data_IF_470333690246
#
_entry.id   IF_470333690246
#
_cell.length_a   1.000
_cell.length_b   1.000
_cell.length_c   1.000
_cell.angle_alpha   90.00
_cell.angle_beta   90.00
_cell.angle_gamma   90.00
#
_symmetry.space_group_name_H-M   'P 1'
#
loop_
_entity.id
_entity.type
_entity.pdbx_description
1 polymer ?
#
# COMPACT_ATOMS: atom_id res chain seq x y z
N UNK A 1 -28.02 -21.70 -2.31
CA UNK A 1 -27.54 -19.85 -3.25
C UNK A 1 -26.24 -20.12 -3.91
N UNK A 2 -25.29 -20.08 -3.02
CA UNK A 2 -24.14 -20.67 -3.73
C UNK A 2 -23.53 -22.16 -4.37
N UNK A 3 -24.72 -23.02 -4.10
CA UNK A 3 -24.79 -24.01 -4.57
C UNK A 3 -25.03 -24.28 -6.17
N UNK A 4 -25.30 -22.66 -6.81
CA UNK A 4 -26.02 -22.75 -8.72
C UNK A 4 -24.84 -22.61 -9.29
N UNK A 5 -23.81 -21.70 -9.17
CA UNK A 5 -22.90 -21.31 -9.35
C UNK A 5 -22.91 -19.99 -9.79
N UNK A 6 -23.90 -19.27 -9.71
CA UNK A 6 -24.43 -17.93 -9.83
C UNK A 6 -23.61 -17.10 -8.64
N UNK A 7 -22.95 -16.24 -9.41
CA UNK A 7 -22.05 -15.19 -8.31
C UNK A 7 -22.36 -13.95 -8.05
N UNK A 8 -23.33 -14.21 -6.98
CA UNK A 8 -24.02 -12.39 -6.67
C UNK A 8 -23.24 -11.57 -6.04
N UNK A 9 -23.48 -10.53 -6.16
CA UNK A 9 -22.71 -9.38 -5.83
C UNK A 9 -22.98 -9.40 -4.08
N UNK A 10 -23.53 -9.54 -3.43
CA UNK A 10 -24.29 -9.70 -1.70
C UNK A 10 -23.55 -10.77 -1.13
N UNK A 11 -23.19 -11.59 -2.01
CA UNK A 11 -22.62 -13.01 -1.81
C UNK A 11 -21.43 -12.37 -1.20
N UNK A 12 -20.92 -11.49 -2.31
CA UNK A 12 -19.47 -11.48 -2.11
C UNK A 12 -18.69 -10.26 -0.95
N UNK A 13 -19.84 -9.24 -0.72
CA UNK A 13 -19.77 -8.80 -0.05
C UNK A 13 -19.93 -8.22 1.65
N UNK A 14 -20.79 -9.37 1.75
CA UNK A 14 -20.77 -10.67 3.14
C UNK A 14 -19.71 -10.94 3.34
N UNK A 15 -18.71 -12.24 2.27
CA UNK A 15 -17.68 -12.77 2.38
C UNK A 15 -16.59 -11.83 3.00
N UNK A 16 -16.42 -10.58 2.01
CA UNK A 16 -15.38 -9.89 2.53
C UNK A 16 -15.48 -8.92 4.10
N UNK A 17 -16.61 -8.97 4.54
CA UNK A 17 -17.44 -8.64 6.06
C UNK A 17 -16.86 -9.74 6.67
N UNK A 18 -17.23 -10.60 6.95
CA UNK A 18 -17.34 -11.99 7.64
C UNK A 18 -15.87 -12.24 7.33
N UNK A 19 -14.68 -12.14 6.46
CA UNK A 19 -13.48 -12.34 6.72
C UNK A 19 -12.71 -11.29 7.71
N UNK A 20 -13.56 -10.24 7.58
CA UNK A 20 -12.89 -8.77 8.43
C UNK A 20 -13.64 -9.01 9.73
N UNK A 21 -14.65 -9.25 9.97
CA UNK A 21 -14.50 -9.85 11.34
C UNK A 21 -14.17 -11.41 11.72
N UNK A 22 -13.68 -12.10 11.04
CA UNK A 22 -12.91 -13.32 11.65
C UNK A 22 -11.65 -12.88 11.88
N UNK A 23 -10.93 -12.00 11.35
CA UNK A 23 -9.89 -11.20 11.38
C UNK A 23 -9.94 -10.34 12.80
N UNK A 24 -10.87 -9.66 12.88
CA UNK A 24 -10.69 -9.03 14.58
C UNK A 24 -11.36 -10.11 15.69
N UNK A 25 -11.66 -11.51 15.32
CA UNK A 25 -12.26 -12.15 16.50
C UNK A 25 -11.23 -12.96 16.48
N UNK A 26 -9.80 -13.15 15.69
CA UNK A 26 -8.41 -13.30 16.12
C UNK A 26 -8.46 -14.65 15.55
N UNK A 27 -9.54 -15.28 14.47
CA UNK A 27 -9.29 -16.74 13.64
C UNK A 27 -8.51 -16.27 12.18
N UNK A 28 -7.89 -15.85 11.76
CA UNK A 28 -6.91 -15.98 11.09
C UNK A 28 -6.58 -17.24 9.75
N UNK A 29 -7.05 -18.04 9.98
CA UNK A 29 -7.15 -19.59 9.24
C UNK A 29 -8.69 -19.28 8.64
N UNK A 30 -9.39 -19.09 9.48
CA UNK A 30 -10.66 -18.75 9.15
C UNK A 30 -10.77 -17.94 7.96
N UNK A 31 -10.71 -16.46 8.51
CA UNK A 31 -10.56 -15.44 7.65
C UNK A 31 -9.71 -15.33 6.08
N UNK A 32 -8.58 -16.45 6.17
CA UNK A 32 -8.32 -16.81 5.04
C UNK A 32 -8.45 -17.50 3.85
N UNK A 33 -9.48 -18.82 4.30
CA UNK A 33 -10.46 -19.29 3.87
C UNK A 33 -11.51 -18.83 2.96
N UNK A 34 -12.43 -17.95 3.89
CA UNK A 34 -13.33 -16.86 3.70
C UNK A 34 -13.38 -15.74 2.49
N UNK A 35 -12.00 -15.40 2.58
CA UNK A 35 -11.43 -14.81 1.43
C UNK A 35 -11.08 -15.30 0.80
N UNK A 36 -10.10 -16.33 0.47
CA UNK A 36 -10.05 -17.55 -0.69
C UNK A 36 -10.98 -17.69 -1.39
N UNK A 37 -12.72 -18.18 -0.73
CA UNK A 37 -13.85 -18.35 -1.23
C UNK A 37 -14.49 -17.14 -2.39
N UNK A 38 -14.51 -16.19 -1.43
CA UNK A 38 -14.55 -14.68 -2.02
C UNK A 38 -13.81 -14.04 -3.75
N UNK A 39 -12.16 -14.38 -3.36
CA UNK A 39 -11.38 -14.16 -4.25
C UNK A 39 -11.93 -15.29 -5.81
N UNK A 40 -11.86 -16.49 -5.22
CA UNK A 40 -12.08 -17.79 -6.35
C UNK A 40 -13.83 -17.40 -7.25
N UNK A 41 -14.64 -16.83 -6.06
CA UNK A 41 -15.83 -16.49 -6.67
C UNK A 41 -15.74 -15.26 -7.62
N UNK A 42 -15.09 -14.20 -7.29
CA UNK A 42 -15.06 -13.16 -8.13
C UNK A 42 -14.55 -13.42 -9.85
N UNK A 43 -12.86 -14.14 -9.30
CA UNK A 43 -12.56 -14.47 -10.26
C UNK A 43 -13.47 -15.60 -11.13
N UNK A 44 -14.44 -16.15 -11.06
CA UNK A 44 -15.53 -17.13 -11.63
C UNK A 44 -16.32 -16.14 -12.44
N UNK A 45 -17.04 -14.96 -11.62
CA UNK A 45 -18.01 -14.27 -11.70
C UNK A 45 -17.19 -13.09 -13.06
N UNK A 46 -15.77 -12.91 -12.78
CA UNK A 46 -14.77 -11.71 -14.19
C UNK A 46 -14.53 -12.66 -15.71
N UNK A 47 -14.55 -14.30 -15.38
CA UNK A 47 -14.37 -14.89 -16.60
C UNK A 47 -15.45 -15.54 -17.17
N UNK A 48 -16.90 -14.91 -16.59
CA UNK A 48 -18.16 -15.12 -17.06
C UNK A 48 -19.04 -14.14 -17.22
N UNK A 49 -18.31 -12.45 -17.25
CA UNK A 49 -18.62 -11.81 -17.80
C UNK A 49 -19.08 -11.51 -19.40
N UNK A 50 -20.37 -11.65 -19.60
CA UNK A 50 -21.09 -11.24 -20.95
C UNK A 50 -21.00 -10.03 -20.76
N UNK A 51 -19.94 -9.12 -21.74
CA UNK A 51 -20.67 -7.64 -22.01
C UNK A 51 -22.16 -7.03 -21.75
N UNK A 52 -22.41 -6.89 -21.08
CA UNK A 52 -24.17 -6.37 -20.79
C UNK A 52 -24.15 -4.91 -20.24
N UNK A 53 -24.48 -4.09 -21.08
CA UNK A 53 -24.62 -2.87 -20.81
C UNK A 53 -25.62 -2.34 -19.64
N UNK A 54 -25.30 -2.72 -18.06
CA UNK A 54 -25.89 -2.51 -16.66
C UNK A 54 -25.55 -1.38 -16.64
N UNK A 55 -26.64 -0.52 -15.50
CA UNK A 55 -26.34 0.52 -15.14
C UNK A 55 -25.07 1.15 -14.13
N UNK A 56 -24.62 2.13 -14.59
CA UNK A 56 -23.22 3.09 -13.97
C UNK A 56 -23.10 2.79 -12.18
N UNK A 57 -24.26 2.66 -11.68
CA UNK A 57 -24.53 2.18 -10.18
C UNK A 57 -23.95 0.68 -9.65
N UNK A 58 -24.36 0.21 -10.64
CA UNK A 58 -24.37 -1.29 -10.38
C UNK A 58 -22.51 -1.65 -10.62
N UNK A 59 -22.14 -0.28 -11.64
CA UNK A 59 -20.45 -0.63 -11.86
C UNK A 59 -19.76 -0.52 -11.03
N UNK A 60 -20.15 0.96 -10.10
CA UNK A 60 -18.88 1.43 -8.84
C UNK A 60 -19.15 0.14 -7.76
N UNK A 61 -20.37 -0.31 -7.63
CA UNK A 61 -20.28 -1.31 -6.16
C UNK A 61 -19.55 -2.37 -6.87
N UNK A 62 -19.59 -3.34 -8.11
CA UNK A 62 -19.14 -4.09 -8.35
C UNK A 62 -17.29 -4.01 -7.86
N UNK A 63 -17.39 -2.42 -8.44
CA UNK A 63 -15.91 -2.76 -8.55
C UNK A 63 -14.94 -2.33 -7.06
N UNK A 64 -16.18 -1.74 -6.11
CA UNK A 64 -15.59 -1.57 -4.52
C UNK A 64 -15.47 -2.74 -4.60
N UNK A 65 -16.42 -4.05 -4.53
CA UNK A 65 -16.74 -5.53 -4.11
C UNK A 65 -15.32 -5.96 -4.31
N UNK A 66 -15.02 -5.85 -5.89
CA UNK A 66 -13.66 -6.40 -6.59
C UNK A 66 -12.09 -6.10 -4.96
N UNK A 67 -12.23 -4.62 -6.05
CA UNK A 67 -11.28 -4.23 -4.48
C UNK A 67 -11.25 -4.25 -3.40
N UNK A 68 -12.58 -4.71 -2.44
CA UNK A 68 -12.37 -4.95 -1.31
C UNK A 68 -11.74 -6.43 -1.27
N UNK A 69 -11.66 -7.09 -1.69
CA UNK A 69 -11.78 -8.55 -2.18
C UNK A 69 -9.88 -8.14 -2.02
N UNK A 70 -9.20 -7.79 -3.19
CA UNK A 70 -7.98 -7.53 -3.58
C UNK A 70 -7.18 -6.87 -2.39
N UNK A 71 -7.81 -6.06 -1.61
CA UNK A 71 -6.94 -5.60 -0.69
C UNK A 71 -7.10 -6.04 0.47
N UNK A 72 -8.00 -7.40 0.88
CA UNK A 72 -7.63 -8.38 1.66
C UNK A 72 -7.22 -9.58 1.60
N UNK A 73 -6.91 -9.96 0.05
CA UNK A 73 -5.31 -10.49 -0.60
C UNK A 73 -4.86 -10.08 0.17
N UNK A 74 -4.37 -8.44 -0.04
CA UNK A 74 -2.91 -8.07 0.46
C UNK A 74 -2.31 -7.61 1.56
N UNK A 75 -3.58 -7.53 2.53
CA UNK A 75 -3.22 -7.28 3.75
C UNK A 75 -3.45 -8.43 4.81
N UNK A 76 -3.91 -10.22 4.27
CA UNK A 76 -3.73 -10.69 5.20
C UNK A 76 -3.22 -12.06 4.21
N UNK A 77 -3.18 -12.56 3.10
CA UNK A 77 -2.99 -13.46 2.24
C UNK A 77 -2.02 -13.11 1.00
N UNK A 78 -1.28 -12.25 1.09
CA UNK A 78 -0.60 -11.34 -0.28
C UNK A 78 0.27 -13.16 -0.95
N UNK A 79 0.11 -13.88 -0.85
CA UNK A 79 1.20 -14.91 -1.47
C UNK A 79 -0.03 -15.69 -1.94
N UNK A 80 -1.08 -15.53 -1.56
CA UNK A 80 -2.17 -16.28 -2.68
C UNK A 80 -3.17 -15.41 -3.09
N UNK A 81 -2.99 -14.26 -4.01
CA UNK A 81 -3.52 -13.25 -4.26
C UNK A 81 -3.97 -13.96 -5.77
N UNK A 82 -4.77 -14.05 -5.91
CA UNK A 82 -5.36 -14.43 -7.43
C UNK A 82 -5.76 -13.07 -8.28
N UNK A 83 -6.12 -12.15 -7.91
CA UNK A 83 -7.21 -11.06 -8.43
C UNK A 83 -6.07 -10.03 -9.24
N UNK A 84 -5.10 -9.89 -8.61
CA UNK A 84 -4.27 -8.60 -8.95
C UNK A 84 -3.79 -8.64 -10.73
N UNK A 85 -3.74 -10.28 -10.84
CA UNK A 85 -3.25 -10.31 -12.50
C UNK A 85 -4.31 -11.09 -13.82
N UNK A 86 -5.62 -10.92 -13.05
CA UNK A 86 -6.82 -11.23 -13.54
C UNK A 86 -7.16 -10.42 -14.85
N UNK A 87 -6.93 -11.22 -16.55
CA UNK A 87 -7.29 -9.92 -17.48
C UNK A 87 -8.93 -9.82 -16.64
N UNK A 88 -9.33 -8.74 -17.54
CA UNK A 88 -10.81 -8.02 -16.93
C UNK A 88 -10.98 -7.31 -15.81
N UNK A 89 -10.04 -7.25 -14.86
CA UNK A 89 -10.00 -6.79 -13.63
C UNK A 89 -11.10 -5.52 -13.62
N UNK A 90 -12.06 -4.93 -12.97
CA UNK A 90 -12.76 -3.94 -13.25
C UNK A 90 -11.42 -2.56 -13.07
N UNK A 91 -12.17 -1.04 -13.32
CA UNK A 91 -11.69 -0.12 -13.09
C UNK A 91 -11.98 0.08 -11.82
N UNK A 92 -10.58 1.25 -11.05
CA UNK A 92 -10.70 1.58 -9.73
C UNK A 92 -12.25 2.07 -9.53
N UNK A 93 -12.15 2.04 -8.36
CA UNK A 93 -13.88 2.75 -7.33
C UNK A 93 -13.67 4.32 -7.87
N UNK A 94 -15.08 4.85 -7.92
CA UNK A 94 -14.88 6.28 -7.80
C UNK A 94 -14.35 6.83 -6.79
N UNK A 95 -13.18 7.74 -7.04
CA UNK A 95 -13.21 8.53 -5.33
C UNK A 95 -13.72 9.81 -5.24
N UNK A 96 -13.62 10.25 -4.51
CA UNK A 96 -14.46 11.07 -3.56
C UNK A 96 -13.74 12.57 -4.03
N UNK A 97 -14.70 13.64 -4.30
CA UNK A 97 -13.47 15.04 -4.78
C UNK A 97 -12.74 15.59 -3.76
N UNK A 98 -11.71 16.00 -3.54
CA UNK A 98 -11.12 16.35 -3.00
C UNK A 98 -11.85 17.57 -2.27
N UNK A 99 -11.52 17.67 -0.61
CA UNK A 99 -11.79 18.35 0.26
C UNK A 99 -11.56 19.89 -0.54
N UNK A 100 -12.52 21.18 -0.21
CA UNK A 100 -11.85 22.28 -0.49
C UNK A 100 -10.49 22.67 0.53
N UNK A 101 -9.64 23.30 -0.21
CA UNK A 101 -8.73 23.92 0.28
C UNK A 101 -8.84 24.80 1.33
N UNK A 102 -8.14 24.76 2.17
CA UNK A 102 -8.16 26.29 3.26
C UNK A 102 -7.45 27.36 2.57
N UNK A 103 -7.65 28.57 2.54
CA UNK A 103 -7.08 29.53 1.85
C UNK A 103 -5.69 29.70 2.08
N UNK A 104 -4.55 29.96 1.42
CA UNK A 104 -3.67 29.46 1.14
C UNK A 104 -2.94 30.16 1.91
N UNK A 105 -2.47 29.82 3.50
CA UNK A 105 -1.33 30.19 4.30
C UNK A 105 -0.54 31.15 3.23
N UNK A 106 -0.30 32.11 4.15
CA UNK A 106 0.68 33.31 2.83
C UNK A 106 1.91 33.25 3.20
N UNK A 107 2.53 31.76 3.05
CA UNK A 107 3.60 31.75 3.75
C UNK A 107 4.26 30.46 2.70
N UNK A 108 3.76 29.40 2.22
CA UNK A 108 3.99 28.68 1.41
C UNK A 108 4.71 28.69 -0.29
N UNK A 109 6.01 29.53 -0.36
CA UNK A 109 6.45 29.74 -1.37
C UNK A 109 6.62 28.37 -2.57
N UNK A 110 5.98 28.10 -3.35
CA UNK A 110 5.89 27.05 -4.57
C UNK A 110 7.61 26.71 -4.64
N UNK A 111 8.38 25.99 -4.12
CA UNK A 111 9.61 26.15 -4.14
C UNK A 111 9.73 25.64 -6.04
N UNK A 112 10.07 26.36 -6.76
CA UNK A 112 9.96 25.94 -7.81
C UNK A 112 8.78 25.92 -8.90
N UNK A 113 8.16 26.46 -9.57
CA UNK A 113 6.97 26.87 -9.92
C UNK A 113 7.06 26.10 -11.31
N UNK A 114 8.36 26.55 -12.31
CA UNK A 114 8.79 25.51 -13.56
C UNK A 114 8.80 24.15 -13.39
N UNK A 115 9.41 23.31 -12.36
CA UNK A 115 9.43 22.00 -12.36
C UNK A 115 8.06 21.35 -12.10
N UNK A 116 6.76 22.43 -11.29
CA UNK A 116 5.59 21.58 -11.04
C UNK A 116 4.85 21.51 -12.00
N UNK A 117 4.48 22.96 -12.98
CA UNK A 117 3.75 23.23 -14.28
C UNK A 117 3.88 22.41 -15.12
N UNK A 118 5.16 22.02 -15.07
CA UNK A 118 5.35 20.78 -16.28
C UNK A 118 5.01 19.78 -16.21
N UNK A 119 4.49 18.89 -15.15
CA UNK A 119 4.01 17.28 -14.52
C UNK A 119 2.50 17.70 -14.33
N UNK A 120 2.17 19.12 -13.71
CA UNK A 120 0.79 19.17 -13.45
C UNK A 120 -0.35 18.88 -14.81
N UNK A 121 0.10 19.56 -15.87
CA UNK A 121 -0.91 19.43 -17.48
C UNK A 121 -0.80 18.55 -17.84
N UNK A 122 -0.23 17.13 -17.66
CA UNK A 122 -0.35 16.11 -18.36
C UNK A 122 -1.15 15.10 -17.80
N UNK A 123 -0.99 14.68 -15.79
CA UNK A 123 -1.25 13.92 -14.91
C UNK A 123 -3.33 13.72 -15.06
N UNK A 124 -3.31 12.82 -15.89
CA UNK A 124 -4.79 12.18 -15.20
C UNK A 124 -4.77 11.94 -14.25
N UNK A 125 -5.79 12.95 -13.08
CA UNK A 125 -5.91 12.12 -11.79
C UNK A 125 -6.74 10.70 -11.56
N UNK A 126 -6.18 9.82 -11.41
CA UNK A 126 -7.25 8.95 -10.97
C UNK A 126 -7.65 8.78 -9.82
N UNK A 127 -7.87 9.69 -8.84
CA UNK A 127 -8.34 10.21 -7.26
C UNK A 127 -7.76 9.14 -6.41
N UNK A 128 -7.87 9.96 -4.91
CA UNK A 128 -7.10 9.08 -4.25
C UNK A 128 -7.43 7.63 -3.79
N UNK A 129 -8.27 6.92 -4.10
CA UNK A 129 -9.10 5.81 -3.83
C UNK A 129 -8.09 4.76 -5.01
N UNK A 130 -8.01 5.37 -6.08
CA UNK A 130 -6.94 4.28 -7.29
C UNK A 130 -5.49 4.67 -6.63
N UNK A 131 -4.96 5.80 -5.87
CA UNK A 131 -3.77 5.83 -5.52
C UNK A 131 -3.38 5.41 -4.88
N UNK A 132 -4.36 4.96 -3.32
CA UNK A 132 -4.47 4.54 -2.16
C UNK A 132 -4.08 2.92 -2.42
N UNK A 133 -4.93 2.03 -3.64
CA UNK A 133 -5.39 0.95 -3.70
C UNK A 133 -4.10 0.56 -4.44
N UNK A 134 -3.49 1.27 -5.82
CA UNK A 134 -2.41 0.74 -6.22
C UNK A 134 -0.89 0.66 -5.14
N UNK A 135 -1.01 1.20 -4.11
CA UNK A 135 0.27 1.40 -3.22
C UNK A 135 -0.02 0.23 -2.33
N UNK A 136 -1.45 -0.21 -1.98
CA UNK A 136 -1.55 -1.41 -1.28
C UNK A 136 -1.53 -3.00 -1.76
N UNK A 137 -1.80 -2.77 -3.35
CA UNK A 137 -1.80 -4.05 -4.25
C UNK A 137 0.37 -4.42 -4.08
N UNK A 138 1.20 -2.82 -4.54
CA UNK A 138 2.54 -3.41 -4.14
C UNK A 138 2.97 -3.79 -3.51
N UNK A 139 2.15 -3.23 -2.19
CA UNK A 139 2.62 -3.42 -0.83
C UNK A 139 2.66 -5.37 -0.58
N UNK A 140 1.26 -6.31 -1.03
CA UNK A 140 1.21 -7.01 -1.03
C UNK A 140 2.24 -8.04 -1.38
N UNK A 141 2.27 -7.54 -3.27
CA UNK A 141 3.58 -7.86 -3.59
C UNK A 141 5.04 -8.02 -2.67
N UNK A 142 5.58 -6.69 -1.95
CA UNK A 142 6.92 -6.56 -1.19
C UNK A 142 6.56 -8.14 -0.28
N UNK A 143 5.38 -8.13 0.51
CA UNK A 143 5.22 -9.01 1.78
C UNK A 143 5.50 -10.33 0.81
N UNK A 144 4.93 -10.76 -0.28
CA UNK A 144 5.19 -11.81 -0.63
C UNK A 144 6.69 -12.18 -0.98
N UNK A 145 7.29 -10.64 -1.80
CA UNK A 145 8.62 -11.20 -1.66
C UNK A 145 9.96 -11.69 -0.34
N UNK A 146 9.24 -10.48 0.16
CA UNK A 146 9.99 -10.61 1.32
C UNK A 146 9.58 -11.96 2.40
N UNK A 147 8.58 -12.65 1.98
CA UNK A 147 8.48 -13.62 2.16
C UNK A 147 9.01 -15.10 1.64
N UNK A 148 9.29 -15.20 0.59
CA UNK A 148 9.71 -15.91 -0.59
C UNK A 148 11.42 -15.92 0.04
N UNK A 149 12.02 -14.33 0.28
CA UNK A 149 13.57 -14.62 0.41
C UNK A 149 13.72 -15.48 2.52
N UNK A 150 12.36 -15.18 2.96
CA UNK A 150 12.28 -16.04 4.37
C UNK A 150 12.35 -17.36 4.19
N UNK A 151 11.51 -17.90 3.00
CA UNK A 151 11.61 -19.64 3.15
C UNK A 151 12.91 -19.81 1.94
N UNK A 152 13.93 -19.38 1.47
CA UNK A 152 15.28 -19.60 0.81
C UNK A 152 15.27 -19.18 -0.54
N UNK A 153 14.13 -18.31 -1.34
CA UNK A 153 14.45 -17.82 -2.35
C UNK A 153 15.70 -17.00 -2.07
N UNK A 154 16.76 -17.44 -3.28
CA UNK A 154 18.03 -16.84 -3.32
C UNK A 154 17.61 -15.50 -4.21
N UNK A 155 18.12 -14.35 -4.13
CA UNK A 155 18.06 -13.41 -5.00
C UNK A 155 19.26 -12.42 -4.53
N UNK A 156 19.78 -11.77 -6.05
CA UNK A 156 20.47 -11.00 -5.94
C UNK A 156 19.97 -9.04 -6.19
N UNK A 157 19.32 -8.57 -5.49
CA UNK A 157 17.83 -7.44 -5.51
C UNK A 157 19.19 -6.02 -6.53
N UNK A 158 20.78 -6.13 -6.74
CA UNK A 158 20.91 -5.08 -7.59
C UNK A 158 20.82 -6.00 -9.25
N UNK A 159 20.65 -6.95 -9.01
CA UNK A 159 20.35 -7.20 -11.03
C UNK A 159 19.08 -6.75 -11.60
N UNK A 160 19.21 -6.66 -12.51
CA UNK A 160 17.89 -5.69 -13.22
C UNK A 160 16.88 -6.57 -13.39
N UNK A 161 17.47 -8.07 -13.41
CA UNK A 161 16.09 -9.15 -13.13
C UNK A 161 15.85 -9.27 -12.02
N UNK A 162 16.32 -8.92 -11.08
CA UNK A 162 15.55 -9.38 -9.58
C UNK A 162 13.78 -8.80 -9.54
N UNK A 163 13.57 -9.68 -8.76
CA UNK A 163 12.56 -9.16 -8.44
C UNK A 163 11.74 -7.86 -7.46
N UNK A 164 13.30 -7.59 -6.71
CA UNK A 164 13.61 -6.28 -5.88
C UNK A 164 12.97 -5.12 -7.28
N UNK A 165 14.17 -5.00 -8.56
CA UNK A 165 14.23 -4.44 -9.42
C UNK A 165 12.55 -4.04 -9.83
N UNK A 166 12.08 -5.12 -9.87
CA UNK A 166 10.58 -5.53 -10.65
C UNK A 166 10.10 -4.59 -9.79
N UNK A 167 10.13 -4.80 -8.14
CA UNK A 167 8.70 -3.87 -7.34
C UNK A 167 9.29 -2.87 -7.44
N UNK A 168 10.56 -2.29 -7.77
CA UNK A 168 10.77 -1.17 -7.59
C UNK A 168 10.31 -0.33 -9.08
N UNK A 169 10.77 -0.80 -10.29
CA UNK A 169 9.59 0.32 -11.23
C UNK A 169 8.20 -0.02 -11.47
N UNK A 170 7.62 -0.87 -10.37
CA UNK A 170 6.34 -0.84 -10.06
C UNK A 170 5.63 0.59 -9.17
N UNK A 171 6.87 0.47 -8.13
CA UNK A 171 6.75 1.82 -7.29
C UNK A 171 7.01 3.17 -8.22
N UNK A 172 7.66 3.09 -9.14
CA UNK A 172 7.77 4.42 -10.27
C UNK A 172 6.85 4.45 -10.84
N UNK A 173 6.61 3.21 -11.54
CA UNK A 173 5.21 3.53 -12.30
C UNK A 173 3.84 4.10 -11.21
N UNK A 174 3.86 3.76 -9.57
CA UNK A 174 2.57 4.56 -9.18
C UNK A 174 3.09 5.95 -8.91
N UNK A 175 4.21 5.97 -8.82
CA UNK A 175 4.31 7.17 -8.42
C UNK A 175 4.38 8.40 -9.52
N UNK A 176 4.75 7.94 -10.91
CA UNK A 176 4.45 8.69 -12.24
C UNK A 176 2.81 9.57 -12.39
N UNK A 177 2.02 7.83 -12.00
CA UNK A 177 0.45 8.11 -12.04
C UNK A 177 0.00 9.01 -10.70
N UNK A 178 0.63 9.31 -9.70
CA UNK A 178 -0.05 10.10 -8.40
C UNK A 178 0.15 11.03 -8.83
N UNK A 179 -0.89 11.97 -8.33
CA UNK A 179 -1.18 13.25 -8.88
C UNK A 179 -0.66 13.87 -7.95
N UNK A 180 0.28 15.32 -8.24
CA UNK A 180 0.68 15.75 -7.08
C UNK A 180 -0.17 16.47 -5.99
N UNK A 181 -1.56 17.03 -6.29
CA UNK A 181 -2.57 17.57 -5.73
C UNK A 181 -2.42 16.72 -4.27
N UNK A 182 -2.25 15.10 -4.04
CA UNK A 182 -2.21 14.06 -3.33
C UNK A 182 -0.85 14.23 -2.54
N UNK A 183 0.27 14.65 -2.62
CA UNK A 183 1.59 14.76 -2.12
C UNK A 183 1.21 15.71 -1.06
N UNK A 184 2.04 15.11 0.42
CA UNK A 184 1.33 15.78 1.46
C UNK A 184 2.38 17.65 1.59
N UNK A 185 3.01 17.88 0.16
CA UNK A 185 3.31 19.00 0.13
C UNK A 185 2.17 19.93 0.10
N UNK A 186 1.37 19.59 -1.27
CA UNK A 186 0.32 19.72 -1.78
C UNK A 186 -1.28 19.96 -1.10
N UNK A 187 -1.18 18.93 -0.09
CA UNK A 187 -2.56 18.43 0.34
C UNK A 187 -2.52 19.06 1.94
N UNK A 188 -3.37 19.50 2.36
CA UNK A 188 -3.56 20.48 3.63
C UNK A 188 -3.71 19.76 4.80
N UNK A 189 -3.49 18.92 4.73
CA UNK A 189 -4.08 17.30 6.15
C UNK A 189 -3.38 18.58 7.45
N UNK A 190 -1.75 18.50 7.30
CA UNK A 190 -1.49 19.26 8.83
C UNK A 190 -2.09 20.36 9.09
N UNK A 191 -2.84 21.16 7.93
CA UNK A 191 -3.22 22.48 8.46
C UNK A 191 -4.42 22.50 8.63
N UNK A 192 -5.42 21.27 8.46
CA UNK A 192 -6.58 20.93 8.72
C UNK A 192 -7.36 21.22 10.43
N UNK A 193 -8.39 21.54 10.56
CA UNK A 193 -8.77 21.48 12.06
C UNK A 193 -9.31 20.18 12.25
N UNK A 194 -9.59 19.25 13.21
CA UNK A 194 -9.86 18.21 13.51
C UNK A 194 -11.48 17.49 13.16
N UNK A 195 -12.32 18.18 12.97
CA UNK A 195 -13.42 18.71 13.15
C UNK A 195 -13.95 18.24 11.63
N UNK A 196 -13.12 19.07 10.56
CA UNK A 196 -13.14 19.33 9.07
C UNK A 196 -12.32 17.89 8.45
N UNK A 197 -11.40 17.29 9.45
CA UNK A 197 -10.85 16.18 8.79
C UNK A 197 -11.60 14.61 8.98
N UNK A 198 -13.00 15.09 9.71
CA UNK A 198 -14.05 13.63 10.31
C UNK A 198 -14.66 14.13 9.33
N UNK A 199 -15.68 15.34 8.95
CA UNK A 199 -16.53 15.38 8.04
C UNK A 199 -16.17 15.12 6.24
N UNK A 200 -14.98 14.83 6.02
CA UNK A 200 -14.01 14.73 4.95
C UNK A 200 -13.53 12.87 4.99
N UNK A 201 -14.03 12.43 5.97
CA UNK A 201 -12.76 11.31 6.47
C UNK A 201 -12.75 10.10 4.95
N UNK A 202 -14.16 10.23 3.87
CA UNK A 202 -14.36 9.60 2.73
C UNK A 202 -13.32 9.98 2.01
N UNK A 203 -12.49 10.76 1.85
CA UNK A 203 -11.21 11.20 1.41
C UNK A 203 -10.06 10.73 2.32
N UNK A 204 -9.93 11.79 3.60
CA UNK A 204 -8.67 11.87 4.06
C UNK A 204 -8.14 10.45 4.76
N UNK A 205 -9.44 9.52 4.71
CA UNK A 205 -8.83 7.65 5.03
C UNK A 205 -8.01 7.08 4.43
N UNK A 206 -8.63 7.15 3.15
CA UNK A 206 -7.72 6.91 1.75
C UNK A 206 -6.63 7.70 1.56
N UNK A 207 -6.43 9.04 1.85
CA UNK A 207 -5.06 9.74 1.55
C UNK A 207 -3.98 9.19 3.09
N UNK A 208 -4.53 9.24 4.13
CA UNK A 208 -3.65 8.51 5.20
C UNK A 208 -2.89 7.18 5.02
N UNK A 209 -3.98 6.29 4.73
CA UNK A 209 -3.33 5.00 3.91
C UNK A 209 -2.25 4.59 2.56
N UNK A 210 -2.98 6.00 1.71
CA UNK A 210 -1.68 6.21 0.73
C UNK A 210 -0.53 7.01 0.97
N UNK A 211 -0.20 7.78 1.51
CA UNK A 211 0.67 8.50 2.45
C UNK A 211 1.99 7.28 2.83
N UNK A 212 0.77 6.79 4.32
CA UNK A 212 1.65 5.65 4.81
C UNK A 212 2.40 4.44 4.09
N UNK A 213 1.38 3.97 3.42
CA UNK A 213 1.50 2.80 2.83
C UNK A 213 2.80 3.23 1.33
N UNK A 214 2.47 4.47 0.48
CA UNK A 214 3.90 4.72 -0.12
C UNK A 214 4.84 4.87 0.32
N UNK A 215 4.97 5.56 1.54
CA UNK A 215 6.53 5.21 2.36
C UNK A 215 6.66 3.84 2.72
N UNK A 216 6.01 3.48 3.77
CA UNK A 216 6.25 1.80 4.18
C UNK A 216 6.55 0.80 2.82
N UNK A 217 5.92 1.28 1.87
CA UNK A 217 6.40 0.28 0.76
C UNK A 217 7.83 0.31 0.39
N UNK A 218 8.96 1.59 0.16
CA UNK A 218 9.77 1.94 -0.02
C UNK A 218 10.81 1.62 1.22
N UNK A 219 10.35 2.06 2.23
CA UNK A 219 11.27 1.86 3.48
C UNK A 219 11.63 -0.10 3.37
N UNK A 220 9.81 -0.84 3.34
CA UNK A 220 10.04 -2.33 3.28
C UNK A 220 10.99 -3.37 2.12
N UNK A 221 10.62 -2.83 1.12
CA UNK A 221 11.20 -3.28 -0.51
C UNK A 221 12.88 -3.20 0.02
N UNK A 222 13.34 -2.05 0.72
CA UNK A 222 14.77 -1.79 0.97
C UNK A 222 14.91 -1.95 3.00
N UNK A 223 14.38 -3.14 3.16
CA UNK A 223 14.54 -3.60 4.80
C UNK A 223 15.59 -4.06 4.60
N UNK A 224 16.35 -4.15 6.10
CA UNK A 224 18.10 -4.88 6.07
C UNK A 224 18.20 -6.30 5.89
N UNK A 225 16.52 -6.69 6.42
CA UNK A 225 16.13 -8.12 6.46
C UNK A 225 16.59 -8.55 5.11
N UNK A 226 16.33 -7.94 3.44
CA UNK A 226 16.61 -8.51 2.36
C UNK A 226 18.02 -9.16 2.70
N UNK A 227 19.21 -8.05 2.91
CA UNK A 227 20.59 -7.98 2.95
C UNK A 227 20.50 -8.61 3.66
N UNK A 228 20.35 -8.97 5.18
CA UNK A 228 21.14 -10.25 5.88
C UNK A 228 20.22 -11.81 5.85
N UNK A 229 19.83 -11.46 5.13
CA UNK A 229 19.02 -13.33 4.59
C UNK A 229 19.25 -13.43 3.81
N UNK A 230 18.91 -12.86 2.75
CA UNK A 230 18.88 -13.54 1.07
C UNK A 230 20.36 -13.51 0.87
N UNK A 231 21.40 -12.70 1.11
CA UNK A 231 22.66 -12.61 0.94
C UNK A 231 23.51 -13.24 1.80
N UNK A 232 23.74 -13.69 3.15
CA UNK A 232 24.15 -14.38 3.93
C UNK A 232 23.87 -16.13 3.22
N UNK A 233 22.84 -16.33 2.70
CA UNK A 233 22.66 -17.61 2.18
C UNK A 233 23.41 -17.85 0.64
N UNK A 234 23.56 -16.88 -0.20
CA UNK A 234 24.03 -16.64 -1.10
C UNK A 234 25.32 -17.12 -1.20
N UNK A 235 25.97 -17.24 -0.32
CA UNK A 235 27.52 -17.57 -0.05
C UNK A 235 28.66 -16.50 -0.53
N UNK A 236 27.83 -15.27 -0.96
CA UNK A 236 28.96 -14.27 -1.80
C UNK A 236 29.26 -13.11 -0.37
N UNK A 237 30.58 -12.94 -0.85
CA UNK A 237 31.17 -12.50 0.33
C UNK A 237 31.09 -11.08 0.00
N UNK A 238 30.01 -10.33 -0.70
CA UNK A 238 30.39 -8.90 -0.94
C UNK A 238 28.75 -8.57 -2.20
N UNK A 239 28.33 -7.44 -1.41
CA UNK A 239 27.29 -6.51 -2.10
C UNK A 239 28.05 -5.24 -2.59
N UNK A 240 27.81 -4.57 -4.07
CA UNK A 240 27.82 -2.88 -4.72
C UNK A 240 27.70 -2.58 -3.36
N UNK A 241 28.85 -1.30 -3.16
CA UNK A 241 28.46 -0.66 -1.80
C UNK A 241 27.79 0.55 -2.07
N UNK A 242 27.47 0.81 -3.00
CA UNK A 242 26.62 1.95 -3.70
C UNK A 242 25.33 1.74 -3.02
N UNK A 243 24.93 0.01 -4.20
CA UNK A 243 23.83 0.12 -3.82
C UNK A 243 23.11 -0.39 -2.39
N UNK A 244 24.11 -0.88 -1.47
CA UNK A 244 24.12 -1.02 -0.07
C UNK A 244 23.61 0.55 0.64
N UNK A 245 24.70 1.44 0.03
CA UNK A 245 24.37 2.62 0.51
C UNK A 245 22.61 3.45 0.26
N UNK A 246 22.91 3.32 -0.57
CA UNK A 246 21.10 3.76 -1.06
C UNK A 246 19.85 2.85 -0.42
N UNK A 247 20.37 1.61 -0.33
CA UNK A 247 19.20 0.57 0.36
C UNK A 247 19.25 0.95 1.88
N UNK A 248 20.03 1.49 2.23
CA UNK A 248 20.25 1.55 3.58
C UNK A 248 19.61 3.58 3.68
N UNK A 249 19.75 4.16 2.81
CA UNK A 249 19.52 6.21 2.98
C UNK A 249 17.99 5.78 3.01
N UNK A 250 17.32 4.84 2.06
CA UNK A 250 15.57 4.64 1.34
C UNK A 250 15.20 4.09 2.79
N UNK A 251 15.62 3.42 3.19
CA UNK A 251 15.17 2.28 4.24
C UNK A 251 14.76 3.17 5.80
N UNK A 252 15.67 4.43 6.14
CA UNK A 252 15.71 4.85 7.10
C UNK A 252 14.70 6.24 6.59
N UNK A 253 15.30 6.46 5.77
CA UNK A 253 14.38 7.90 5.27
C UNK A 253 12.81 7.73 5.76
N UNK A 254 12.20 6.48 4.46
CA UNK A 254 10.94 6.54 4.11
C UNK A 254 10.39 6.26 5.78
N UNK A 255 11.33 4.92 6.44
CA UNK A 255 10.24 5.24 8.11
C UNK A 255 10.40 6.09 9.17
N UNK A 256 11.24 7.39 8.85
CA UNK A 256 10.91 8.52 9.40
C UNK A 256 10.49 8.17 8.93
N UNK A 257 9.55 9.02 7.62
CA UNK A 257 8.12 9.54 7.13
C UNK A 257 7.12 8.67 7.78
N UNK A 258 6.82 7.99 7.70
CA UNK A 258 6.23 6.53 8.46
C UNK A 258 5.75 7.32 10.07
N UNK A 259 6.87 7.83 10.47
CA UNK A 259 6.71 8.23 12.09
C UNK A 259 6.21 9.20 11.91
N UNK A 260 7.02 10.06 11.46
CA UNK A 260 6.25 11.41 11.29
C UNK A 260 5.18 11.18 10.69
N UNK A 261 4.42 10.41 9.86
CA UNK A 261 2.57 10.82 9.92
C UNK A 261 1.92 10.41 10.73
N UNK A 262 2.57 8.93 11.35
CA UNK A 262 1.81 8.98 12.54
C UNK A 262 1.37 10.07 13.85
N UNK A 263 2.20 10.37 13.55
CA UNK A 263 2.44 11.65 14.82
C UNK A 263 1.44 12.53 14.12
N UNK A 264 1.12 13.21 13.28
CA UNK A 264 0.56 13.94 12.75
C UNK A 264 -1.23 13.32 12.76
N UNK A 265 -1.18 12.26 12.58
CA UNK A 265 -2.30 11.89 12.80
C UNK A 265 -3.01 11.52 14.35
N UNK A 266 -2.25 11.51 15.24
CA UNK A 266 -2.33 11.58 16.63
C UNK A 266 -2.84 13.22 16.60
N UNK A 267 -1.59 14.09 16.69
CA UNK A 267 -1.40 15.51 16.29
C UNK A 267 -2.89 16.03 16.26
N UNK A 268 -3.61 15.67 14.97
CA UNK A 268 -5.03 15.67 14.63
C UNK A 268 -6.11 14.87 15.07
N UNK A 269 -5.27 14.37 16.35
CA UNK A 269 -6.59 13.28 16.78
C UNK A 269 -7.11 12.58 15.37
N UNK A 270 -6.79 12.15 14.49
CA UNK A 270 -7.25 11.52 13.34
C UNK A 270 -7.43 10.04 13.54
N UNK A 271 -8.45 9.36 13.98
CA UNK A 271 -8.56 7.53 14.63
C UNK A 271 -7.95 7.07 13.17
N UNK A 272 -7.07 6.06 13.12
CA UNK A 272 -6.79 5.13 12.74
C UNK A 272 -6.97 3.62 12.88
N UNK A 273 -7.81 3.09 12.35
CA UNK A 273 -8.29 1.55 13.09
C UNK A 273 -7.87 0.50 11.71
N UNK A 274 -6.62 0.99 10.78
CA UNK A 274 -6.25 -0.22 9.49
C UNK A 274 -5.33 -0.72 10.13
N UNK A 275 -5.37 -2.07 9.90
CA UNK A 275 -4.72 -2.97 9.86
C UNK A 275 -3.41 -3.43 9.17
N UNK A 276 -3.86 -2.77 7.90
CA UNK A 276 -2.34 -2.42 6.55
C UNK A 276 -1.47 -1.33 7.32
N UNK A 277 -2.58 -0.08 7.50
CA UNK A 277 -1.55 0.80 7.94
C UNK A 277 -0.42 0.51 9.51
N UNK A 278 -0.87 -0.56 10.38
CA UNK A 278 -0.52 -1.08 11.62
C UNK A 278 0.96 -2.28 10.96
N UNK A 279 0.53 -2.96 10.13
CA UNK A 279 1.77 -3.73 9.27
C UNK A 279 2.54 -2.89 9.08
N UNK A 280 2.42 -1.18 8.36
CA UNK A 280 3.39 -0.81 7.96
C UNK A 280 4.38 -0.44 8.73
N UNK A 281 3.74 0.55 9.66
CA UNK A 281 4.10 0.81 10.58
C UNK A 281 5.01 -0.14 11.44
N UNK A 282 4.58 -1.20 11.54
CA UNK A 282 5.28 -1.76 12.06
C UNK A 282 6.80 -2.69 11.38
N UNK A 283 6.41 -2.92 10.11
CA UNK A 283 7.56 -2.80 9.59
C UNK A 283 8.81 -2.05 9.43
N UNK A 284 8.29 -0.51 9.88
CA UNK A 284 9.41 0.73 9.49
C UNK A 284 9.91 0.84 10.95
N UNK A 285 9.08 0.54 11.57
CA UNK A 285 9.85 0.21 13.33
C UNK A 285 10.99 -0.42 13.31
N UNK A 286 10.42 -1.80 13.16
CA UNK A 286 11.97 -2.82 12.82
C UNK A 286 13.04 -2.84 12.06
N UNK A 287 12.61 -1.87 11.07
CA UNK A 287 13.72 -1.16 10.38
C UNK A 287 14.78 0.23 11.34
N UNK A 288 14.21 1.11 11.75
CA UNK A 288 14.57 1.43 13.09
C UNK A 288 15.26 1.12 14.25
N UNK A 289 14.29 -0.02 14.75
CA UNK A 289 14.87 -1.15 15.97
C UNK A 289 16.20 -1.62 15.36
N UNK A 290 16.39 -2.11 14.07
CA UNK A 290 17.57 -2.73 13.72
C UNK A 290 18.68 -2.04 13.15
N UNK A 291 18.82 -0.75 13.12
CA UNK A 291 19.83 0.58 13.46
C UNK A 291 20.02 0.94 13.87
N UNK A 292 19.40 1.11 15.59
CA UNK A 292 19.57 1.24 16.38
C UNK A 292 20.32 0.43 17.60
N UNK A 293 20.43 -0.58 17.18
CA UNK A 293 21.16 -2.02 17.81
C UNK A 293 22.57 -1.96 16.91
N UNK A 294 22.48 -1.73 15.73
CA UNK A 294 23.58 -1.78 14.76
C UNK A 294 24.63 -0.88 15.32
N UNK A 295 24.40 0.30 16.15
CA UNK A 295 24.60 1.43 16.60
C UNK A 295 25.55 1.02 18.06
N UNK A 296 25.50 0.27 18.88
CA UNK A 296 25.99 -0.31 20.16
C UNK A 296 26.80 -1.00 20.01
N UNK A 297 27.84 -1.18 18.65
CA UNK A 297 29.07 -1.84 19.58
C UNK A 297 30.49 -1.05 20.16
N UNK A 298 30.15 0.13 20.92
CA UNK A 298 30.79 0.91 21.40
C UNK A 298 29.82 0.92 23.36
N UNK A 299 29.64 -0.40 24.45
CA UNK A 299 29.61 0.55 25.11
C UNK A 299 29.88 -1.29 25.79
N UNK A 300 31.22 -1.62 26.16
CA UNK A 300 31.39 -2.83 27.13
C UNK A 300 32.31 -3.03 27.19
N UNK A 301 33.52 -2.48 27.50
CA UNK A 301 34.98 -2.54 27.62
C UNK A 301 35.35 -2.48 28.80
N UNK A 302 34.89 -3.36 30.21
CA UNK A 302 35.22 -3.25 31.32
C UNK A 302 37.08 -3.30 31.02
#
# INVERSE_FOLDING_TARGET
>A
MASDGVTKLEVLQALCLLALCERLAGKPARAWMTNGIAARLEAFRLSNLKASSDSQRTEDAISRCHWSIVLLECAFSPQSSILVEVSHAPSYPKSVPQPPQLQPSRGMNSYCPDLTDAYEGNIHDAGITACALGYVVLWGGIISYLRDIRHGAMEYPWLTTSRHNQLTVKLYELENKTSPRHLIRNAPFPDQPPSELNECREYWAPWVLMQITMHATQATLNHPFVQLVALRRAGRKFQPRSFLQKTVDQALFHSEWVSRLVRMCEDRTFEVNDPLIGQGVAACASILWIFQFARDRYCVQS
#
